data_IF_606049585365
#
_entry.id   IF_606049585365
#
_cell.length_a   1.000
_cell.length_b   1.000
_cell.length_c   1.000
_cell.angle_alpha   90.00
_cell.angle_beta   90.00
_cell.angle_gamma   90.00
#
_symmetry.space_group_name_H-M   'P 1'
#
loop_
_entity.id
_entity.type
_entity.pdbx_description
1 polymer ?
#
# COMPACT_ATOMS: atom_id res chain seq x y z
N UNK A 1 0.91 -1.74 -3.02
CA UNK A 1 0.17 -0.61 -3.28
C UNK A 1 -0.05 -0.45 -4.70
N UNK A 2 -1.36 0.18 -5.29
CA UNK A 2 -1.78 -1.03 -6.43
C UNK A 2 -1.83 0.49 -7.07
N UNK A 3 -1.20 0.71 -8.56
CA UNK A 3 -1.65 1.84 -9.29
C UNK A 3 -2.51 1.69 -10.70
N UNK A 4 -2.76 2.31 -11.06
CA UNK A 4 -4.00 2.37 -11.99
C UNK A 4 -4.09 3.43 -12.75
N UNK A 5 -3.96 3.07 -14.23
CA UNK A 5 -4.71 4.01 -15.16
C UNK A 5 -5.65 4.03 -15.70
N UNK A 6 -6.16 5.53 -15.34
CA UNK A 6 -7.59 6.20 -15.53
C UNK A 6 -8.88 5.25 -14.81
N UNK A 7 -9.90 4.72 -14.76
CA UNK A 7 -11.18 4.41 -14.09
C UNK A 7 -11.16 2.58 -13.80
N UNK A 8 -11.20 2.52 -12.31
CA UNK A 8 -10.26 0.77 -11.66
C UNK A 8 -11.32 0.04 -12.63
N UNK A 9 -10.86 -1.46 -12.73
CA UNK A 9 -11.42 -2.26 -13.13
C UNK A 9 -11.31 -3.37 -12.67
N UNK A 10 -12.33 -3.90 -11.81
CA UNK A 10 -12.06 -4.59 -10.88
C UNK A 10 -12.59 -6.03 -11.77
N UNK A 11 -12.90 -5.85 -13.22
CA UNK A 11 -13.59 -7.29 -13.54
C UNK A 11 -12.14 -8.34 -13.98
N UNK A 12 -11.32 -7.46 -14.82
CA UNK A 12 -9.83 -8.42 -15.30
C UNK A 12 -8.62 -7.48 -15.46
N UNK A 13 -8.83 -6.20 -14.49
CA UNK A 13 -8.13 -5.79 -13.89
C UNK A 13 -6.81 -4.79 -14.85
N UNK A 14 -7.55 -4.57 -15.98
CA UNK A 14 -6.83 -4.03 -17.88
C UNK A 14 -6.42 -2.66 -17.05
N UNK A 15 -7.00 -1.74 -16.38
CA UNK A 15 -6.42 -0.46 -15.59
C UNK A 15 -5.10 -0.95 -14.80
N UNK A 16 -4.90 -1.86 -14.22
CA UNK A 16 -3.85 -2.11 -13.04
C UNK A 16 -2.81 -2.37 -14.17
N UNK A 17 -1.55 -1.48 -13.41
CA UNK A 17 -0.11 -0.90 -13.96
C UNK A 17 0.52 -1.91 -12.92
N UNK A 18 0.40 -1.50 -11.93
CA UNK A 18 1.36 -2.55 -10.62
C UNK A 18 0.63 -2.80 -9.58
N UNK A 19 1.33 -3.60 -9.60
CA UNK A 19 0.63 -4.46 -8.11
C UNK A 19 2.24 -4.54 -6.70
N UNK A 20 2.55 -3.18 -6.14
CA UNK A 20 3.59 -3.39 -5.14
C UNK A 20 3.32 -4.02 -3.96
N UNK A 21 3.82 -4.78 -3.63
CA UNK A 21 4.05 -5.48 -2.54
C UNK A 21 4.87 -5.91 -1.82
N UNK A 22 4.62 -5.43 -0.59
CA UNK A 22 6.07 -5.59 0.97
C UNK A 22 6.07 -6.87 1.21
N UNK A 23 4.77 -8.05 0.94
CA UNK A 23 5.00 -9.03 1.67
C UNK A 23 4.40 -9.53 3.34
N UNK A 24 4.81 -10.34 3.35
CA UNK A 24 4.98 -10.48 5.08
C UNK A 24 6.78 -11.17 5.55
N UNK A 25 6.95 -10.19 5.89
CA UNK A 25 8.39 -10.09 6.34
C UNK A 25 8.32 -9.96 7.89
N UNK A 26 9.21 -10.65 8.87
CA UNK A 26 9.44 -11.93 8.58
C UNK A 26 8.34 -13.12 8.40
N UNK A 27 8.34 -13.90 7.56
CA UNK A 27 7.40 -14.85 7.14
C UNK A 27 7.95 -16.25 8.19
N UNK A 28 6.74 -16.63 8.86
CA UNK A 28 5.06 -16.17 9.08
C UNK A 28 4.49 -15.65 9.96
N UNK A 29 5.51 -14.55 10.94
CA UNK A 29 5.02 -13.79 11.73
C UNK A 29 5.10 -12.42 11.36
N UNK A 30 5.47 -12.02 10.40
CA UNK A 30 5.13 -10.44 9.80
C UNK A 30 3.49 -10.17 9.69
N UNK A 31 2.84 -8.76 9.19
CA UNK A 31 1.19 -8.30 9.34
C UNK A 31 1.84 -8.41 7.32
N UNK A 32 0.61 -8.96 6.70
CA UNK A 32 0.25 -9.21 5.67
C UNK A 32 0.38 -7.46 5.01
N UNK A 33 1.00 -7.85 3.86
CA UNK A 33 1.17 -6.78 2.98
C UNK A 33 1.81 -5.57 3.64
N UNK A 34 2.36 -5.26 4.75
CA UNK A 34 2.87 -4.38 5.26
C UNK A 34 4.50 -4.52 5.78
N UNK A 35 4.71 -2.78 5.85
CA UNK A 35 6.43 -2.69 5.93
C UNK A 35 5.81 -2.20 7.65
N UNK A 36 6.93 -2.15 8.07
CA UNK A 36 7.45 -1.37 9.40
C UNK A 36 7.52 0.15 8.83
N UNK A 37 7.42 1.12 9.21
CA UNK A 37 8.06 2.51 8.44
C UNK A 37 8.41 3.36 9.99
N UNK A 38 9.96 3.02 10.24
CA UNK A 38 10.28 3.27 11.73
C UNK A 38 10.47 5.12 11.52
N UNK A 39 10.13 5.57 10.40
CA UNK A 39 10.30 7.37 10.49
C UNK A 39 8.85 7.85 10.91
N UNK A 40 8.17 7.21 10.84
CA UNK A 40 6.90 7.49 11.02
C UNK A 40 6.74 8.35 12.94
N UNK A 41 6.39 9.23 12.98
CA UNK A 41 6.18 10.10 13.84
C UNK A 41 5.44 9.97 15.12
N UNK A 42 4.87 10.63 16.04
CA UNK A 42 3.63 10.15 16.71
C UNK A 42 2.28 10.63 15.94
N UNK A 43 1.44 9.73 16.28
CA UNK A 43 0.08 9.90 15.45
C UNK A 43 -1.07 10.71 15.92
N UNK A 44 -1.06 11.38 16.37
CA UNK A 44 -2.13 12.10 16.63
C UNK A 44 -3.85 11.22 16.00
N UNK A 45 -3.82 10.57 16.57
CA UNK A 45 -5.77 10.10 16.42
C UNK A 45 -6.75 10.79 16.97
N UNK A 46 -7.72 11.23 16.50
CA UNK A 46 -8.49 11.86 16.72
C UNK A 46 -9.31 12.87 15.88
N UNK A 47 -8.22 13.54 15.13
CA UNK A 47 -8.89 14.68 14.19
C UNK A 47 -9.02 14.10 13.09
N UNK A 48 -8.49 13.19 12.74
CA UNK A 48 -8.46 12.70 11.65
C UNK A 48 -7.51 13.38 10.42
N UNK A 49 -6.34 13.49 10.82
CA UNK A 49 -5.67 14.47 10.52
C UNK A 49 -3.99 13.75 10.61
N UNK A 50 -2.96 12.97 9.59
CA UNK A 50 -1.85 12.56 9.50
C UNK A 50 -1.31 13.02 8.11
N UNK A 51 0.51 12.82 8.45
CA UNK A 51 1.15 12.74 7.14
C UNK A 51 2.20 11.67 7.74
N UNK A 52 2.52 10.90 6.21
CA UNK A 52 3.28 10.05 6.05
C UNK A 52 3.87 9.80 4.84
N UNK A 53 5.50 9.99 4.83
CA UNK A 53 6.46 9.53 3.88
C UNK A 53 7.02 8.60 3.52
N UNK A 54 7.14 8.10 2.41
CA UNK A 54 7.99 7.13 2.36
C UNK A 54 9.31 7.07 1.28
N UNK A 55 9.99 7.15 1.01
CA UNK A 55 11.36 7.04 0.42
C UNK A 55 12.01 5.69 0.05
N UNK A 56 12.27 5.76 -1.10
CA UNK A 56 13.03 4.21 -1.89
C UNK A 56 12.73 3.00 -0.97
N UNK A 57 11.23 2.67 -0.40
CA UNK A 57 10.90 1.60 -0.62
C UNK A 57 11.21 0.30 -1.24
N UNK A 58 12.02 -0.43 -0.66
CA UNK A 58 12.07 -1.81 -1.47
C UNK A 58 10.72 -2.72 -1.62
N UNK A 59 10.36 -3.45 -2.37
CA UNK A 59 9.01 -3.97 -3.00
C UNK A 59 9.44 -4.99 -4.07
N UNK A 60 8.46 -5.74 -3.79
CA UNK A 60 8.24 -6.35 -5.47
C UNK A 60 7.31 -6.02 -6.19
N UNK A 61 7.47 -5.89 -7.89
CA UNK A 61 6.21 -5.45 -8.47
C UNK A 61 5.56 -6.46 -9.43
N UNK A 62 4.64 -7.27 -9.06
CA UNK A 62 3.77 -8.49 -8.96
C UNK A 62 2.77 -7.86 -10.50
N UNK A 63 3.27 -6.36 -10.89
CA UNK A 63 2.12 -6.20 -12.17
C UNK A 63 1.18 -6.38 -11.73
N UNK A 64 0.21 -7.06 -11.39
CA UNK A 64 -1.87 -6.89 -11.58
C UNK A 64 -1.54 -8.07 -10.00
N UNK A 65 -2.83 -7.70 -9.48
CA UNK A 65 -3.51 -8.64 -8.57
C UNK A 65 -3.27 -9.87 -9.08
N UNK A 66 -4.23 -10.59 -9.95
CA UNK A 66 -4.15 -11.75 -10.32
C UNK A 66 -2.82 -13.02 -10.37
N UNK A 67 -1.78 -11.90 -10.64
CA UNK A 67 -0.76 -12.56 -10.95
C UNK A 67 0.12 -12.11 -9.37
N UNK A 68 -0.08 -10.91 -8.74
CA UNK A 68 0.57 -11.28 -7.42
C UNK A 68 -0.30 -12.44 -6.14
N UNK A 69 -1.45 -12.81 -6.70
CA UNK A 69 -2.60 -13.88 -5.70
C UNK A 69 -1.63 -15.14 -6.43
N UNK A 70 -2.14 -15.03 -7.41
CA UNK A 70 -2.11 -16.58 -8.53
C UNK A 70 -0.95 -17.02 -9.10
N UNK A 71 -0.13 -16.19 -8.98
CA UNK A 71 1.74 -16.21 -9.87
C UNK A 71 1.35 -16.75 -11.17
N UNK A 72 0.91 -16.21 -12.23
CA UNK A 72 0.34 -16.70 -13.53
C UNK A 72 1.44 -15.74 -14.58
N UNK A 73 2.24 -15.22 -14.26
CA UNK A 73 3.10 -14.69 -14.85
C UNK A 73 4.63 -15.06 -14.63
N UNK A 74 5.68 -14.73 -15.89
CA UNK A 74 7.07 -15.29 -15.70
C UNK A 74 7.49 -13.95 -16.43
N UNK A 75 8.92 -13.46 -15.40
CA UNK A 75 8.97 -13.72 -13.81
C UNK A 75 7.54 -13.49 -13.02
N UNK A 76 7.70 -13.70 -12.44
CA UNK A 76 6.31 -13.81 -11.11
C UNK A 76 6.51 -12.45 -11.07
N UNK A 77 7.66 -11.74 -10.36
CA UNK A 77 7.60 -10.03 -10.20
C UNK A 77 9.03 -9.59 -10.00
N UNK A 78 9.03 -8.28 -10.33
CA UNK A 78 10.50 -8.07 -10.56
C UNK A 78 11.25 -7.12 -8.59
N UNK A 79 12.45 -6.57 -8.33
CA UNK A 79 12.95 -6.02 -7.75
C UNK A 79 12.16 -4.35 -8.17
N UNK A 80 11.47 -3.96 -7.23
CA UNK A 80 11.31 -2.23 -7.15
C UNK A 80 11.56 -1.45 -6.22
N UNK A 81 11.60 -0.19 -6.37
CA UNK A 81 11.45 0.60 -5.21
C UNK A 81 10.05 1.66 -5.71
N UNK A 82 9.61 2.11 -4.69
CA UNK A 82 8.66 3.26 -4.64
C UNK A 82 9.09 4.29 -3.56
N UNK A 83 8.79 5.39 -4.04
CA UNK A 83 8.27 6.75 -2.89
C UNK A 83 7.73 7.40 -3.16
N UNK A 84 6.32 7.72 -1.93
CA UNK A 84 5.43 8.45 -1.78
C UNK A 84 5.20 9.53 -0.75
N UNK A 85 4.04 10.04 -0.39
CA UNK A 85 3.42 10.77 0.82
C UNK A 85 2.18 10.45 0.48
N UNK A 86 1.71 10.43 1.83
CA UNK A 86 0.23 10.23 2.41
C UNK A 86 -0.21 11.40 3.13
N UNK A 87 -1.02 12.35 2.61
CA UNK A 87 -1.64 12.87 3.62
C UNK A 87 -3.28 13.28 4.13
N UNK A 88 -3.52 12.68 4.99
CA UNK A 88 -5.08 12.88 5.74
C UNK A 88 -5.40 14.17 6.18
N UNK A 89 -6.38 14.52 6.04
CA UNK A 89 -7.04 16.03 5.98
C UNK A 89 -8.10 16.38 7.25
N UNK A 90 -8.60 15.25 7.61
CA UNK A 90 -9.88 15.69 8.44
C UNK A 90 -11.20 15.67 7.37
N UNK A 91 -12.13 15.53 8.38
CA UNK A 91 -12.54 15.49 9.54
C UNK A 91 -12.67 14.12 9.40
N UNK A 92 -12.39 13.33 10.51
CA UNK A 92 -13.07 11.78 10.98
C UNK A 92 -14.48 12.03 10.18
N UNK A 93 -14.70 10.77 9.66
CA UNK A 93 -16.24 10.22 9.20
C UNK A 93 -16.57 9.30 9.51
N UNK A 94 -15.62 8.61 10.30
CA UNK A 94 -16.16 7.29 11.53
C UNK A 94 -15.15 6.73 12.31
N UNK A 95 -15.18 5.83 13.56
CA UNK A 95 -14.08 5.48 14.19
C UNK A 95 -14.82 3.95 14.34
N UNK A 96 -13.90 3.18 14.79
CA UNK A 96 -14.02 1.61 15.68
C UNK A 96 -13.05 1.21 16.03
N UNK A 97 -12.99 0.14 16.94
CA UNK A 97 -12.13 -0.66 17.52
C UNK A 97 -11.44 -1.63 16.56
N UNK A 98 -10.29 -2.06 16.72
CA UNK A 98 -9.41 -3.17 15.79
C UNK A 98 -9.37 -3.67 16.86
N UNK A 99 -10.25 -5.19 16.87
CA UNK A 99 -10.21 -5.93 17.81
C UNK A 99 -9.90 -7.54 17.19
N UNK A 100 -8.86 -7.58 16.70
CA UNK A 100 -8.13 -8.88 15.86
C UNK A 100 -7.33 -9.66 16.37
N UNK A 101 -7.19 -11.29 16.76
CA UNK A 101 -6.31 -11.76 17.69
C UNK A 101 -4.60 -11.46 17.23
N UNK A 102 -3.79 -10.72 18.37
CA UNK A 102 -2.68 -10.19 18.08
C UNK A 102 -2.67 -8.73 17.55
N UNK A 103 -3.66 -8.12 17.30
CA UNK A 103 -3.67 -6.50 17.55
C UNK A 103 -4.64 -6.11 18.18
N UNK A 104 -4.51 -4.97 18.65
CA UNK A 104 -5.34 -3.99 19.47
C UNK A 104 -4.93 -2.54 18.89
N UNK A 105 -6.15 -2.14 18.69
CA UNK A 105 -6.03 -0.60 18.37
C UNK A 105 -7.42 0.16 17.60
N UNK A 106 -7.21 1.94 17.49
CA UNK A 106 -8.64 2.28 16.92
C UNK A 106 -8.18 2.65 15.45
N UNK A 107 -9.69 2.17 14.25
CA UNK A 107 -9.59 2.67 13.05
C UNK A 107 -10.06 3.78 12.79
N UNK A 108 -9.92 5.00 12.37
CA UNK A 108 -10.16 5.93 12.31
C UNK A 108 -10.12 6.35 10.75
N UNK A 109 -11.55 6.52 10.12
CA UNK A 109 -11.51 6.69 8.51
C UNK A 109 -11.96 8.31 8.29
N UNK A 110 -11.07 8.92 7.42
CA UNK A 110 -10.79 10.24 7.02
C UNK A 110 -10.57 10.39 5.53
N UNK A 111 -10.21 11.45 4.84
CA UNK A 111 -10.13 11.66 3.68
C UNK A 111 -8.69 11.87 3.40
N UNK A 112 -8.09 11.19 1.88
CA UNK A 112 -6.62 11.12 2.42
C UNK A 112 -6.62 11.72 0.72
N UNK A 113 -5.14 12.21 1.02
CA UNK A 113 -4.39 12.23 -0.92
C UNK A 113 -3.36 12.13 -0.63
N UNK A 114 -3.14 11.26 -2.08
CA UNK A 114 -1.54 10.10 -2.36
C UNK A 114 -1.31 10.46 -3.53
N UNK A 115 0.30 11.31 -3.19
CA UNK A 115 1.31 11.37 -4.32
C UNK A 115 2.01 10.37 -3.96
N UNK A 116 2.12 9.67 -5.70
CA UNK A 116 3.31 8.86 -5.78
C UNK A 116 4.44 10.14 -6.58
N UNK A 117 5.75 9.64 -5.40
CA UNK A 117 6.96 10.82 -6.11
C UNK A 117 7.92 10.20 -7.13
N UNK A 118 7.85 8.43 -6.72
CA UNK A 118 9.19 8.23 -7.82
C UNK A 118 8.95 6.13 -7.87
N UNK A 119 8.81 5.78 -8.94
CA UNK A 119 8.98 4.70 -8.71
C UNK A 119 10.33 4.15 -9.51
N UNK A 120 11.11 3.08 -9.23
CA UNK A 120 12.07 2.60 -10.11
C UNK A 120 12.25 1.00 -10.10
N UNK A 121 12.69 0.63 -11.00
CA UNK A 121 12.65 -0.47 -11.65
C UNK A 121 11.34 -1.59 -11.38
N UNK A 122 10.05 -1.00 -11.73
CA UNK A 122 8.95 -1.15 -11.59
C UNK A 122 8.50 -1.23 -13.16
N UNK A 123 8.04 -2.41 -13.90
CA UNK A 123 7.47 -2.65 -15.12
C UNK A 123 6.30 -1.99 -15.83
N UNK A 124 6.65 -1.16 -16.14
CA UNK A 124 5.09 -0.18 -16.94
C UNK A 124 5.01 -1.21 -18.02
N UNK A 125 4.05 -1.89 -17.78
CA UNK A 125 3.22 -2.44 -18.93
C UNK A 125 2.31 -1.70 -19.74
N UNK A 126 2.65 -1.78 -20.99
CA UNK A 126 2.12 -0.72 -22.16
C UNK A 126 0.29 -1.62 -22.16
#
# INVERSE_FOLDING_TARGET
MDLYRGQYDFTTFSTQVHDFDPGIDPYPGGLFWTVPNPTLGPIELGTGRASMSMANLALQDYFDIPNALFRFEVPVSTDASCSFNVKWTGPVTGSGPVNTPGSTGELITTSAFAQLGRVQNGVFAD
#
